data_IF_663585484636
#
_entry.id   IF_663585484636
#
_cell.length_a   1.000
_cell.length_b   1.000
_cell.length_c   1.000
_cell.angle_alpha   90.00
_cell.angle_beta   90.00
_cell.angle_gamma   90.00
#
_symmetry.space_group_name_H-M   'P 1'
#
loop_
_entity.id
_entity.type
_entity.pdbx_description
1 polymer ?
#
# COMPACT_ATOMS: atom_id res chain seq x y z
N UNK A 1 -5.97 11.98 73.46
CA UNK A 1 -6.00 12.22 72.04
C UNK A 1 -6.93 12.40 71.43
N UNK A 2 -7.00 13.79 71.55
CA UNK A 2 -8.62 14.20 70.72
C UNK A 2 -8.03 14.32 69.27
N UNK A 3 -8.85 13.67 68.56
CA UNK A 3 -9.22 13.78 66.76
C UNK A 3 -8.65 15.37 66.20
N UNK A 4 -8.03 15.79 65.48
CA UNK A 4 -7.62 16.62 64.84
C UNK A 4 -8.41 16.70 63.36
N UNK A 5 -9.31 17.70 63.50
CA UNK A 5 -10.43 17.33 62.60
C UNK A 5 -9.59 18.73 61.22
N UNK A 6 -9.49 17.76 60.09
CA UNK A 6 -9.51 18.71 58.89
C UNK A 6 -10.59 19.81 58.24
N UNK A 7 -10.15 21.18 57.75
CA UNK A 7 -11.20 21.89 57.58
C UNK A 7 -11.20 21.17 55.93
N UNK A 8 -13.08 21.40 55.39
CA UNK A 8 -13.84 21.26 54.41
C UNK A 8 -13.65 22.99 53.42
N UNK A 9 -12.73 22.71 52.43
CA UNK A 9 -12.68 23.64 51.51
C UNK A 9 -13.94 23.90 50.85
N UNK A 10 -14.57 24.98 50.53
CA UNK A 10 -15.80 25.46 50.04
C UNK A 10 -15.30 25.32 48.16
N UNK A 11 -16.80 25.09 48.15
CA UNK A 11 -16.12 24.93 46.35
C UNK A 11 -16.45 26.49 45.68
N UNK A 12 -15.46 27.25 44.69
CA UNK A 12 -15.34 27.95 44.19
C UNK A 12 -16.72 28.33 43.35
N UNK A 13 -17.43 30.09 43.11
CA UNK A 13 -18.33 30.34 42.74
C UNK A 13 -18.48 30.87 41.71
N UNK A 14 -19.16 30.34 40.77
CA UNK A 14 -19.19 30.65 39.20
C UNK A 14 -18.54 31.84 38.69
N UNK A 15 -17.96 32.34 38.18
CA UNK A 15 -17.54 33.50 37.24
C UNK A 15 -18.59 34.23 36.10
N UNK A 16 -19.13 34.88 36.59
CA UNK A 16 -19.88 35.07 35.62
C UNK A 16 -19.53 36.11 34.44
N UNK A 17 -19.53 36.11 33.20
CA UNK A 17 -18.76 36.50 31.92
C UNK A 17 -19.50 37.66 31.53
N UNK A 18 -18.72 38.79 31.42
CA UNK A 18 -19.14 40.24 30.76
C UNK A 18 -19.22 40.07 29.51
N UNK A 19 -19.98 40.59 28.46
CA UNK A 19 -21.28 40.65 27.11
C UNK A 19 -19.92 41.63 26.69
N UNK A 20 -19.14 40.81 25.85
CA UNK A 20 -18.33 41.75 25.01
C UNK A 20 -19.17 42.43 23.75
N UNK A 21 -19.59 43.83 23.88
CA UNK A 21 -20.19 44.44 22.77
C UNK A 21 -18.94 44.53 21.55
N UNK A 22 -19.83 44.22 20.42
CA UNK A 22 -18.77 44.28 19.09
C UNK A 22 -18.67 45.60 18.92
N UNK A 23 -17.54 46.41 18.41
CA UNK A 23 -17.21 47.68 18.13
C UNK A 23 -17.44 47.28 16.61
N UNK A 24 -18.53 47.71 15.62
CA UNK A 24 -18.27 47.63 14.19
C UNK A 24 -17.73 48.81 13.73
N UNK A 25 -15.97 48.38 13.23
CA UNK A 25 -15.40 49.89 12.36
C UNK A 25 -15.87 49.90 11.10
N UNK A 26 -16.10 51.35 11.00
CA UNK A 26 -16.65 51.77 9.46
C UNK A 26 -16.23 50.86 8.48
N UNK A 27 -16.52 50.86 7.20
CA UNK A 27 -16.43 50.59 6.01
C UNK A 27 -15.24 51.31 5.50
N UNK A 28 -14.20 50.84 4.79
CA UNK A 28 -12.81 51.69 4.25
C UNK A 28 -13.75 51.82 2.98
N UNK A 29 -13.31 53.44 2.47
CA UNK A 29 -13.45 53.48 0.75
C UNK A 29 -12.92 52.94 0.06
N UNK A 30 -13.81 53.20 -1.08
CA UNK A 30 -13.25 52.03 -2.52
C UNK A 30 -12.11 52.98 -2.94
N UNK A 31 -10.74 51.80 -2.72
CA UNK A 31 -9.80 51.74 -3.68
C UNK A 31 -9.80 52.55 -5.43
N UNK A 32 -9.21 53.13 -5.55
CA UNK A 32 -9.48 53.37 -7.50
C UNK A 32 -8.62 52.01 -7.81
N UNK A 33 -9.12 51.40 -9.06
CA UNK A 33 -9.41 50.55 -9.64
C UNK A 33 -7.82 50.55 -10.25
N UNK A 34 -6.58 49.87 -9.50
CA UNK A 34 -5.49 49.63 -10.73
C UNK A 34 -5.67 48.15 -11.50
N UNK A 35 -5.64 48.91 -12.54
CA UNK A 35 -5.40 47.40 -13.57
C UNK A 35 -4.31 46.98 -13.75
N UNK A 36 -4.27 45.74 -13.03
CA UNK A 36 -3.35 44.94 -13.04
C UNK A 36 -2.50 44.88 -14.68
N UNK A 37 -1.46 45.72 -14.70
CA UNK A 37 -0.52 44.92 -16.25
C UNK A 37 0.12 43.99 -15.80
N UNK A 38 -0.11 43.01 -16.47
CA UNK A 38 0.52 41.74 -16.61
C UNK A 38 1.98 41.95 -17.15
N UNK A 39 3.00 41.68 -15.99
CA UNK A 39 4.75 41.41 -16.22
C UNK A 39 4.43 40.02 -15.99
N UNK A 40 4.86 39.40 -16.91
CA UNK A 40 5.07 38.09 -17.14
C UNK A 40 6.41 37.77 -16.49
N UNK A 41 6.76 37.05 -15.44
CA UNK A 41 8.10 36.62 -14.52
C UNK A 41 8.91 36.06 -16.14
N UNK A 42 9.75 36.73 -16.67
CA UNK A 42 10.18 35.90 -17.15
C UNK A 42 10.90 34.62 -16.66
N UNK A 43 10.78 33.58 -17.67
CA UNK A 43 11.38 32.42 -16.31
C UNK A 43 13.44 32.43 -16.64
N UNK A 44 13.90 32.34 -15.10
CA UNK A 44 15.36 32.05 -16.11
C UNK A 44 15.69 31.14 -16.86
N UNK A 45 16.67 31.33 -18.32
CA UNK A 45 16.82 30.62 -19.26
C UNK A 45 17.34 29.64 -18.00
N UNK A 46 16.80 28.00 -18.59
CA UNK A 46 17.35 27.24 -18.20
C UNK A 46 18.89 27.22 -19.05
N UNK A 47 19.74 26.90 -18.03
CA UNK A 47 21.44 26.61 -18.94
C UNK A 47 20.97 25.52 -19.40
N UNK A 48 21.26 25.40 -21.17
CA UNK A 48 21.20 24.05 -21.26
C UNK A 48 22.19 23.17 -20.83
N UNK A 49 21.85 22.53 -20.14
CA UNK A 49 23.28 21.11 -19.80
C UNK A 49 23.27 20.99 -20.71
N UNK A 50 24.37 20.45 -21.45
CA UNK A 50 24.91 19.67 -22.26
C UNK A 50 24.57 18.15 -22.11
N UNK A 51 23.70 17.59 -22.64
CA UNK A 51 23.67 16.13 -23.36
C UNK A 51 24.24 15.23 -22.37
N UNK A 52 24.60 15.00 -21.32
CA UNK A 52 25.34 13.89 -20.54
C UNK A 52 25.29 12.29 -21.47
N UNK A 53 25.55 12.31 -22.76
CA UNK A 53 25.87 11.30 -23.04
C UNK A 53 26.05 10.06 -22.58
N UNK A 54 24.63 9.17 -21.91
CA UNK A 54 24.90 8.38 -20.94
C UNK A 54 25.58 7.22 -21.77
N UNK A 55 26.99 6.82 -21.60
CA UNK A 55 27.85 5.62 -21.93
C UNK A 55 27.07 4.55 -21.21
N UNK A 56 26.88 3.70 -21.35
CA UNK A 56 26.51 2.48 -21.00
C UNK A 56 27.61 1.97 -20.37
N UNK A 57 27.91 1.10 -19.07
CA UNK A 57 28.95 0.99 -19.00
C UNK A 57 29.13 -0.21 -19.76
N UNK A 58 30.32 -0.56 -20.15
CA UNK A 58 30.52 -1.96 -21.09
C UNK A 58 31.36 -2.28 -19.74
N UNK A 59 30.47 -3.47 -19.12
CA UNK A 59 30.73 -4.62 -18.16
C UNK A 59 31.83 -5.60 -18.65
N UNK A 60 33.04 -5.56 -18.43
CA UNK A 60 33.52 -6.83 -18.88
C UNK A 60 32.54 -8.24 -19.08
N UNK A 61 32.91 -8.90 -20.33
CA UNK A 61 32.60 -10.25 -20.83
C UNK A 61 32.60 -11.02 -19.22
N UNK A 62 31.71 -11.40 -18.53
CA UNK A 62 31.25 -12.54 -17.24
C UNK A 62 32.55 -13.82 -17.88
N UNK A 63 32.81 -14.43 -17.36
CA UNK A 63 33.83 -15.78 -17.25
C UNK A 63 32.49 -16.87 -17.91
N UNK A 64 32.47 -17.54 -18.94
CA UNK A 64 31.80 -18.37 -19.26
C UNK A 64 32.03 -20.03 -18.59
N UNK A 65 31.11 -20.38 -17.96
CA UNK A 65 31.00 -21.42 -17.02
C UNK A 65 31.77 -22.39 -18.21
N UNK A 66 32.60 -23.50 -17.82
CA UNK A 66 33.05 -24.51 -18.66
C UNK A 66 31.45 -25.27 -19.08
N UNK A 67 31.58 -25.69 -20.40
CA UNK A 67 30.83 -26.54 -20.90
C UNK A 67 31.49 -28.02 -20.40
N UNK A 68 30.05 -28.69 -19.48
CA UNK A 68 30.33 -29.90 -19.27
C UNK A 68 29.99 -30.81 -20.14
N UNK A 69 30.59 -31.20 -20.68
CA UNK A 69 30.49 -32.03 -21.77
C UNK A 69 30.02 -33.63 -21.26
N UNK A 70 29.19 -34.46 -21.63
CA UNK A 70 28.84 -35.84 -21.67
C UNK A 70 30.16 -37.07 -21.41
N UNK A 71 30.85 -37.44 -20.92
CA UNK A 71 31.15 -38.96 -20.89
C UNK A 71 30.74 -39.51 -19.68
N UNK A 72 30.31 -41.11 -19.19
CA UNK A 72 30.03 -42.49 -19.94
C UNK A 72 30.57 -43.18 -18.70
N UNK A 73 29.70 -44.42 -19.29
CA UNK A 73 30.15 -45.57 -18.65
C UNK A 73 30.44 -46.33 -17.35
N UNK A 74 29.65 -46.65 -17.07
CA UNK A 74 29.61 -47.93 -16.29
C UNK A 74 30.14 -48.00 -14.62
N UNK A 75 29.94 -49.51 -13.65
CA UNK A 75 28.94 -50.64 -14.19
C UNK A 75 28.34 -50.82 -12.36
N UNK A 76 26.96 -51.89 -13.03
CA UNK A 76 26.45 -52.32 -12.22
C UNK A 76 27.48 -53.54 -11.29
N UNK A 77 26.61 -53.36 -9.98
CA UNK A 77 26.83 -54.81 -9.19
C UNK A 77 26.37 -54.42 -7.79
N UNK A 78 25.36 -55.37 -6.99
CA UNK A 78 24.58 -54.70 -6.25
C UNK A 78 24.97 -55.16 -4.52
N UNK A 79 24.21 -54.68 -3.72
CA UNK A 79 24.47 -54.80 -2.01
C UNK A 79 23.01 -54.60 -1.98
N UNK A 80 22.36 -55.12 -1.16
CA UNK A 80 21.02 -55.05 -0.09
C UNK A 80 20.91 -54.77 0.77
N UNK A 81 20.08 -53.74 1.41
CA UNK A 81 19.53 -53.41 2.71
C UNK A 81 18.21 -53.58 2.46
N UNK A 82 17.20 -54.44 3.29
CA UNK A 82 16.21 -54.65 3.23
C UNK A 82 15.74 -53.50 4.57
N UNK A 83 14.89 -52.24 4.22
CA UNK A 83 14.43 -51.20 5.37
C UNK A 83 13.14 -51.41 4.65
N UNK A 84 11.73 -52.43 5.63
CA UNK A 84 10.54 -52.01 5.67
C UNK A 84 10.22 -50.27 5.80
N UNK A 85 9.79 -49.99 4.59
CA UNK A 85 9.17 -48.61 4.66
C UNK A 85 7.57 -49.21 5.19
N UNK A 86 7.18 -48.65 6.19
CA UNK A 86 5.54 -48.87 6.77
C UNK A 86 4.64 -47.90 5.74
N UNK A 87 3.96 -48.53 5.07
CA UNK A 87 2.79 -47.84 3.65
C UNK A 87 1.79 -47.19 4.89
N UNK A 88 1.84 -45.47 4.99
CA UNK A 88 0.88 -45.38 5.39
C UNK A 88 -0.29 -45.35 4.46
N UNK A 89 -1.43 -45.46 4.99
CA UNK A 89 -2.71 -45.15 4.12
C UNK A 89 -3.04 -43.95 3.85
N UNK A 90 -2.95 -43.48 2.51
CA UNK A 90 -3.64 -42.10 1.87
C UNK A 90 -5.05 -42.35 1.96
N UNK A 91 -5.97 -41.46 2.86
CA UNK A 91 -7.60 -41.32 2.85
C UNK A 91 -7.88 -40.28 2.41
N UNK A 92 -8.38 -39.82 1.38
CA UNK A 92 -9.45 -38.74 1.46
C UNK A 92 -10.15 -39.02 -0.15
N UNK A 93 -11.31 -38.77 -0.20
CA UNK A 93 -11.99 -37.66 0.54
C UNK A 93 -14.12 -38.13 0.81
N UNK A 94 -14.54 -37.77 2.24
CA UNK A 94 -15.88 -37.32 1.85
C UNK A 94 -16.20 -35.78 1.87
N UNK A 95 -16.67 -36.00 0.58
CA UNK A 95 -17.38 -34.40 0.03
C UNK A 95 -18.83 -34.90 0.29
N UNK A 96 -19.17 -35.31 0.94
CA UNK A 96 -20.83 -35.71 1.17
C UNK A 96 -21.55 -34.54 2.98
N UNK A 97 -20.70 -34.34 3.78
CA UNK A 97 -21.07 -33.40 4.55
C UNK A 97 -21.19 -32.11 4.90
N UNK A 98 -20.44 -31.57 3.62
CA UNK A 98 -20.86 -29.87 3.67
C UNK A 98 -21.51 -29.69 3.02
N UNK A 99 -22.34 -29.88 2.10
CA UNK A 99 -23.17 -29.61 1.78
C UNK A 99 -24.66 -29.49 2.57
N UNK A 100 -24.70 -30.22 3.31
CA UNK A 100 -26.00 -29.96 4.46
C UNK A 100 -25.97 -28.88 5.50
N UNK A 101 -24.93 -28.18 5.52
CA UNK A 101 -24.46 -26.61 6.53
C UNK A 101 -24.63 -25.93 5.92
N UNK A 102 -24.69 -26.11 4.68
CA UNK A 102 -24.82 -24.70 3.59
C UNK A 102 -26.38 -24.55 3.58
N UNK A 103 -27.68 -25.49 3.10
CA UNK A 103 -28.81 -25.23 3.45
C UNK A 103 -29.36 -24.49 4.79
N UNK A 104 -29.10 -25.11 6.09
CA UNK A 104 -29.31 -24.81 6.73
C UNK A 104 -28.77 -23.53 7.30
N UNK A 105 -27.62 -23.30 7.21
CA UNK A 105 -27.02 -21.74 7.34
C UNK A 105 -28.07 -20.06 6.76
N UNK A 106 -28.27 -20.95 5.43
CA UNK A 106 -28.91 -19.64 4.20
C UNK A 106 -30.46 -19.52 5.02
N UNK A 107 -30.85 -20.22 5.43
CA UNK A 107 -32.68 -19.87 6.17
C UNK A 107 -32.54 -19.51 7.40
N UNK A 108 -31.51 -19.06 8.17
CA UNK A 108 -31.69 -18.04 9.41
C UNK A 108 -31.12 -16.84 9.22
N UNK A 109 -29.63 -16.63 8.03
CA UNK A 109 -29.50 -15.29 7.89
C UNK A 109 -30.37 -14.71 6.43
N UNK A 110 -31.24 -14.92 6.49
CA UNK A 110 -32.21 -13.99 5.50
C UNK A 110 -31.62 -12.48 4.71
N UNK A 111 -31.78 -12.82 3.69
CA UNK A 111 -31.98 -12.10 2.90
C UNK A 111 -31.87 -10.25 3.27
N UNK A 112 -31.32 -9.45 3.08
CA UNK A 112 -31.24 -8.13 2.81
C UNK A 112 -31.02 -7.74 1.32
N UNK A 113 -31.53 -7.61 0.22
CA UNK A 113 -31.80 -7.46 -0.81
C UNK A 113 -30.45 -6.67 -1.40
N UNK A 114 -30.22 -6.23 -2.55
CA UNK A 114 -29.20 -5.34 -3.76
C UNK A 114 -30.72 -5.74 -4.80
N UNK A 115 -31.32 -4.99 -5.56
CA UNK A 115 -31.57 -4.82 -6.23
C UNK A 115 -32.46 -3.33 -6.30
N UNK A 116 -31.83 -2.52 -6.94
CA UNK A 116 -32.27 -1.29 -7.36
C UNK A 116 -31.33 -0.93 -8.44
N UNK A 117 -31.95 -1.07 -9.76
CA UNK A 117 -31.37 -0.53 -11.19
C UNK A 117 -31.90 0.94 -11.31
N UNK A 118 -31.13 1.62 -11.99
CA UNK A 118 -31.51 1.47 -13.91
C UNK A 118 -31.29 3.27 -13.82
N UNK A 119 -30.72 3.47 -15.09
CA UNK A 119 -30.21 4.45 -16.32
C UNK A 119 -30.56 5.68 -16.10
N UNK A 120 -29.34 6.36 -16.66
CA UNK A 120 -29.29 7.90 -17.79
C UNK A 120 -28.08 8.02 -18.31
N UNK A 121 -27.77 7.92 -19.40
CA UNK A 121 -27.24 8.76 -20.51
C UNK A 121 -26.27 9.81 -19.98
N UNK A 122 -24.69 9.97 -20.83
CA UNK A 122 -23.65 10.79 -20.68
C UNK A 122 -22.78 10.64 -20.93
N UNK A 123 -22.21 10.17 -22.79
CA UNK A 123 -20.86 10.37 -22.75
C UNK A 123 -20.03 11.62 -22.38
N UNK A 124 -19.00 11.45 -21.45
CA UNK A 124 -17.78 12.44 -21.58
C UNK A 124 -16.76 11.68 -21.36
N UNK A 125 -15.84 11.51 -21.65
CA UNK A 125 -14.33 11.04 -21.89
C UNK A 125 -13.88 11.80 -20.31
N UNK A 126 -13.00 11.20 -20.01
CA UNK A 126 -11.83 11.36 -19.02
C UNK A 126 -12.37 12.27 -17.72
N UNK A 127 -12.36 11.26 -16.34
CA UNK A 127 -12.65 11.94 -14.67
C UNK A 127 -12.55 10.63 -14.05
N UNK A 128 -11.79 11.07 -13.17
CA UNK A 128 -11.44 10.23 -12.04
C UNK A 128 -12.82 9.81 -11.40
N UNK A 129 -12.78 8.50 -11.03
CA UNK A 129 -14.06 7.72 -10.09
C UNK A 129 -14.48 8.95 -9.42
N UNK A 130 -15.93 9.80 -9.48
CA UNK A 130 -16.47 10.17 -8.32
C UNK A 130 -16.63 9.54 -7.45
N UNK A 131 -15.42 9.26 -6.50
CA UNK A 131 -16.00 8.86 -5.21
C UNK A 131 -16.80 9.05 -4.47
N UNK A 132 -17.92 8.18 -4.78
CA UNK A 132 -19.37 8.89 -3.40
C UNK A 132 -18.66 8.60 -2.13
N UNK A 133 -18.97 10.34 -1.73
CA UNK A 133 -18.47 10.40 -0.34
C UNK A 133 -18.70 9.39 0.72
N UNK A 134 -19.95 8.85 0.74
CA UNK A 134 -20.14 7.69 1.47
C UNK A 134 -18.96 6.19 1.29
N UNK A 135 -18.48 6.07 0.10
CA UNK A 135 -16.89 5.02 -0.05
C UNK A 135 -15.66 5.48 0.65
N UNK A 136 -15.83 7.13 0.97
CA UNK A 136 -14.34 7.54 1.15
C UNK A 136 -14.69 7.68 3.29
N UNK A 137 -16.02 7.83 3.22
CA UNK A 137 -15.74 7.71 4.72
C UNK A 137 -16.16 6.71 5.02
N UNK A 138 -16.79 5.25 4.63
CA UNK A 138 -16.35 3.53 4.67
C UNK A 138 -14.68 3.67 5.24
N UNK A 139 -13.82 3.54 3.57
CA UNK A 139 -12.46 3.54 3.33
C UNK A 139 -12.36 4.37 4.72
N UNK A 140 -12.11 5.49 5.14
CA UNK A 140 -12.01 6.10 6.72
C UNK A 140 -11.62 5.50 7.94
N UNK A 141 -13.15 4.96 7.86
CA UNK A 141 -13.45 3.81 9.23
C UNK A 141 -13.25 3.24 9.08
N UNK A 142 -11.91 2.45 8.00
CA UNK A 142 -11.77 0.74 8.36
C UNK A 142 -9.87 1.10 8.17
N UNK A 143 -9.55 2.27 7.89
CA UNK A 143 -8.28 3.03 7.94
C UNK A 143 -8.13 3.19 9.53
N UNK A 144 -7.17 2.86 10.21
CA UNK A 144 -6.36 3.05 11.02
C UNK A 144 -5.82 4.52 10.99
N UNK A 145 -6.19 5.78 12.35
CA UNK A 145 -5.70 6.99 12.16
C UNK A 145 -4.74 7.17 11.99
N UNK A 146 -3.51 6.36 12.33
CA UNK A 146 -2.14 6.56 11.70
C UNK A 146 -1.90 6.35 10.34
N UNK A 147 -2.37 6.03 9.74
CA UNK A 147 -2.48 5.96 7.99
C UNK A 147 -3.01 6.96 7.32
N UNK A 148 -4.34 7.37 7.87
CA UNK A 148 -4.96 8.77 6.67
C UNK A 148 -4.11 9.39 5.79
N UNK A 149 -2.47 10.50 7.01
CA UNK A 149 -1.67 11.09 6.23
C UNK A 149 -1.29 10.37 4.89
N UNK A 150 -0.77 9.28 4.90
CA UNK A 150 -0.72 8.08 4.08
C UNK A 150 -1.26 8.05 3.05
N UNK A 151 -2.63 7.54 3.17
CA UNK A 151 -3.72 7.01 2.45
C UNK A 151 -4.43 8.07 1.46
N UNK A 152 -4.39 9.29 2.18
CA UNK A 152 -5.37 10.71 2.20
C UNK A 152 -5.34 10.77 0.70
N UNK A 153 -4.50 10.80 -0.38
CA UNK A 153 -4.57 10.93 -1.81
C UNK A 153 -5.19 9.32 -2.28
N UNK A 154 -5.55 8.19 -1.81
CA UNK A 154 -5.43 7.53 -2.50
C UNK A 154 -7.42 6.82 -1.93
N UNK A 155 -7.57 7.82 -0.93
CA UNK A 155 -9.17 7.77 -0.11
C UNK A 155 -10.24 7.24 -1.39
N UNK A 156 -9.97 8.04 -2.10
CA UNK A 156 -11.29 8.02 -3.02
C UNK A 156 -11.50 6.86 -4.36
N UNK A 157 -10.18 5.92 -3.84
CA UNK A 157 -10.24 5.11 -4.95
C UNK A 157 -9.94 3.92 -4.26
N UNK A 158 -9.77 3.62 -3.18
CA UNK A 158 -9.18 2.44 -2.27
C UNK A 158 -10.71 2.27 -2.49
N UNK A 159 -10.62 1.04 -2.28
CA UNK A 159 -12.38 -0.28 -1.84
C UNK A 159 -11.83 -1.29 -1.13
N UNK A 160 -12.43 -1.79 -0.50
CA UNK A 160 -12.13 -2.96 -0.02
C UNK A 160 -11.14 -2.95 1.29
N UNK A 161 -11.25 -1.80 2.26
CA UNK A 161 -10.15 -1.90 3.01
C UNK A 161 -10.65 -3.11 4.30
N UNK A 162 -9.55 -3.83 4.65
CA UNK A 162 -9.75 -4.72 5.78
C UNK A 162 -8.55 -5.04 6.66
N UNK A 163 -8.93 -4.92 8.13
CA UNK A 163 -7.41 -4.53 8.90
C UNK A 163 -7.14 -5.96 9.59
N UNK A 164 -5.91 -6.20 9.69
CA UNK A 164 -5.35 -7.10 10.39
C UNK A 164 -6.06 -7.61 11.89
N UNK A 165 -6.97 -6.49 12.57
CA UNK A 165 -7.52 -6.90 13.50
C UNK A 165 -9.66 -7.23 13.15
N UNK A 166 -9.42 -7.21 11.91
CA UNK A 166 -10.89 -7.88 11.87
C UNK A 166 -11.07 -9.69 11.04
N UNK A 167 -12.24 -9.75 11.29
CA UNK A 167 -12.23 -11.29 10.66
C UNK A 167 -11.71 -11.12 9.07
N UNK A 168 -11.12 -12.21 8.72
CA UNK A 168 -10.80 -12.32 7.07
C UNK A 168 -9.50 -11.03 6.85
N UNK A 169 -9.07 -10.49 7.96
CA UNK A 169 -8.33 -9.71 7.72
C UNK A 169 -6.60 -9.90 7.30
N UNK A 170 -5.85 -9.35 6.51
CA UNK A 170 -3.79 -9.49 6.44
C UNK A 170 -3.76 -9.70 7.91
N UNK A 171 -2.93 -11.17 7.94
CA UNK A 171 -1.80 -11.41 9.23
C UNK A 171 -1.25 -10.31 9.41
N UNK A 172 -0.47 -9.62 10.34
CA UNK A 172 0.68 -9.28 10.46
C UNK A 172 1.79 -9.90 10.60
N UNK A 173 2.83 -9.18 9.71
CA UNK A 173 3.71 -10.12 9.63
C UNK A 173 4.88 -10.24 10.45
N UNK A 174 6.10 -10.67 10.82
CA UNK A 174 6.82 -10.53 11.89
C UNK A 174 7.54 -9.03 11.31
N UNK A 175 7.63 -8.13 13.13
CA UNK A 175 7.71 -7.10 12.90
C UNK A 175 6.85 -5.77 13.16
N UNK A 176 5.66 -6.46 12.29
CA UNK A 176 4.69 -5.83 11.93
C UNK A 176 3.31 -5.71 13.15
N UNK A 177 2.86 -4.51 13.89
CA UNK A 177 1.99 -4.40 14.96
C UNK A 177 0.24 -4.29 14.09
N UNK A 178 0.39 -3.84 13.04
CA UNK A 178 -0.88 -3.61 12.08
C UNK A 178 -0.81 -3.36 10.99
N UNK A 179 -1.61 -4.38 10.04
CA UNK A 179 -1.35 -4.21 8.41
C UNK A 179 -2.91 -3.67 8.05
N UNK A 180 -3.10 -2.77 7.29
CA UNK A 180 -4.51 -3.50 6.44
C UNK A 180 -4.36 -3.43 4.98
N UNK A 181 -5.32 -4.22 4.53
CA UNK A 181 -5.15 -4.77 2.67
C UNK A 181 -6.80 -3.77 2.44
N UNK A 182 -5.96 -2.63 1.46
CA UNK A 182 -6.90 -2.22 0.48
C UNK A 182 -7.26 -2.80 -1.19
N UNK A 183 -8.06 -2.21 -1.94
CA UNK A 183 -8.01 -3.06 -3.43
C UNK A 183 -8.18 -1.31 -4.18
N UNK A 184 -7.22 -1.49 -4.85
CA UNK A 184 -7.61 -0.33 -6.19
C UNK A 184 -8.32 -0.89 -7.41
N UNK A 185 -9.23 -0.60 -8.02
CA UNK A 185 -9.72 -0.76 -9.28
C UNK A 185 -9.53 -2.73 -9.14
N UNK A 186 -10.05 -3.08 -8.02
CA UNK A 186 -10.70 -4.92 -7.74
C UNK A 186 -9.16 -5.45 -8.08
N UNK A 187 -8.02 -5.09 -8.46
CA UNK A 187 -6.60 -5.41 -8.92
C UNK A 187 -5.28 -5.73 -8.50
N UNK A 188 -5.25 -4.23 -8.05
CA UNK A 188 -3.98 -3.65 -7.34
C UNK A 188 -4.15 -3.82 -5.77
N UNK A 189 -4.02 -4.72 -5.30
CA UNK A 189 -3.84 -4.73 -3.64
C UNK A 189 -3.21 -3.65 -3.08
N UNK A 190 -3.35 -2.97 -2.16
CA UNK A 190 -2.68 -1.64 -1.52
C UNK A 190 -2.57 -2.05 0.02
N UNK A 191 -1.64 -2.10 0.45
CA UNK A 191 -1.11 -2.33 2.07
C UNK A 191 -0.55 -1.12 2.63
N UNK A 192 -1.15 -1.07 3.89
CA UNK A 192 -0.83 0.01 4.68
C UNK A 192 0.08 -0.46 5.78
N UNK A 193 0.82 -0.47 6.47
CA UNK A 193 1.47 -1.14 7.82
C UNK A 193 2.22 -0.26 8.63
N UNK A 194 2.28 -0.73 9.88
CA UNK A 194 2.37 0.00 11.15
C UNK A 194 3.61 -0.90 11.80
N UNK A 195 4.87 -0.33 11.65
CA UNK A 195 6.06 -1.69 12.14
C UNK A 195 6.26 -1.43 13.60
N UNK A 196 6.55 -2.06 14.63
CA UNK A 196 6.83 -2.05 16.01
C UNK A 196 8.05 -1.31 15.97
N UNK A 197 8.80 -0.56 15.42
CA UNK A 197 9.98 -0.31 15.73
C UNK A 197 10.49 -0.10 13.78
N UNK A 198 11.22 1.07 13.75
CA UNK A 198 12.14 1.51 12.71
C UNK A 198 12.75 0.34 12.23
N UNK A 199 13.59 -0.30 13.04
CA UNK A 199 14.41 -1.25 12.80
C UNK A 199 13.89 -2.74 12.23
N UNK A 200 12.28 -2.84 12.50
CA UNK A 200 11.46 -3.79 11.60
C UNK A 200 10.83 -3.01 10.34
N UNK A 201 10.87 -1.84 10.29
CA UNK A 201 11.00 -1.53 9.16
C UNK A 201 11.74 -1.48 7.61
N UNK A 202 13.01 -1.28 8.16
CA UNK A 202 13.93 -0.83 7.65
C UNK A 202 14.22 -2.35 7.28
N UNK A 203 14.41 -3.65 7.91
CA UNK A 203 14.23 -5.03 7.93
C UNK A 203 13.68 -5.10 6.51
N UNK A 204 12.32 -5.03 6.45
CA UNK A 204 11.18 -4.89 5.20
C UNK A 204 11.78 -4.02 3.95
N UNK A 205 12.38 -2.80 4.01
CA UNK A 205 13.00 -2.20 3.03
C UNK A 205 14.25 -2.68 2.55
N UNK A 206 15.15 -3.14 3.33
CA UNK A 206 16.23 -4.38 3.06
C UNK A 206 15.76 -5.98 2.12
N UNK A 207 15.03 -5.97 2.60
CA UNK A 207 14.01 -7.26 2.08
C UNK A 207 13.89 -6.99 0.46
N UNK A 208 12.80 -5.91 0.20
CA UNK A 208 12.31 -5.26 -1.16
C UNK A 208 13.53 -4.83 -1.67
N UNK A 209 14.66 -3.98 -1.07
CA UNK A 209 15.73 -4.13 -1.99
C UNK A 209 16.67 -5.23 -2.68
N UNK A 210 16.39 -6.20 -1.66
CA UNK A 210 17.21 -7.93 -2.31
C UNK A 210 16.73 -8.00 -3.45
N UNK A 211 14.65 -8.14 -3.35
CA UNK A 211 13.68 -8.18 -4.47
C UNK A 211 13.92 -7.78 -5.55
N UNK A 212 14.14 -6.46 -5.23
CA UNK A 212 14.67 -5.36 -6.52
C UNK A 212 15.66 -5.88 -7.24
N UNK A 213 16.87 -6.46 -6.69
CA UNK A 213 17.91 -6.97 -7.32
C UNK A 213 17.89 -7.85 -8.11
N UNK A 214 17.04 -9.03 -7.54
CA UNK A 214 16.78 -10.24 -8.13
C UNK A 214 15.21 -10.02 -9.30
N UNK A 215 14.74 -8.90 -9.38
CA UNK A 215 13.25 -8.73 -10.15
C UNK A 215 13.73 -9.21 -11.47
N UNK A 216 14.74 -8.66 -12.41
CA UNK A 216 15.02 -8.95 -13.40
C UNK A 216 14.84 -9.95 -14.48
N UNK A 217 15.08 -11.06 -13.84
CA UNK A 217 14.07 -12.34 -14.96
C UNK A 217 12.96 -12.50 -14.53
N UNK A 218 12.45 -12.07 -13.75
CA UNK A 218 10.94 -12.12 -13.62
C UNK A 218 10.11 -10.74 -13.51
N UNK A 219 10.29 -9.56 -13.96
CA UNK A 219 9.68 -8.72 -13.86
C UNK A 219 10.53 -7.80 -14.48
N UNK A 220 11.02 -7.73 -15.57
CA UNK A 220 11.77 -6.74 -16.20
C UNK A 220 11.62 -5.37 -16.48
N UNK A 221 12.77 -4.50 -16.23
CA UNK A 221 12.38 -2.99 -16.19
C UNK A 221 11.86 -2.39 -14.86
N UNK A 222 11.90 -3.25 -13.80
CA UNK A 222 12.10 -2.55 -12.31
C UNK A 222 13.38 -1.40 -12.83
N UNK A 223 12.94 -0.13 -11.97
CA UNK A 223 13.96 0.73 -11.55
C UNK A 223 15.20 0.24 -10.64
N UNK A 224 15.75 0.61 -10.70
CA UNK A 224 16.91 0.40 -9.57
C UNK A 224 16.43 1.19 -8.36
N UNK A 225 16.81 0.55 -7.38
CA UNK A 225 16.76 0.85 -5.73
C UNK A 225 17.08 2.60 -5.71
N UNK A 226 15.99 3.09 -5.70
CA UNK A 226 16.11 5.03 -5.77
C UNK A 226 16.54 5.57 -4.20
N UNK A 227 17.21 6.65 -4.18
CA UNK A 227 17.48 7.01 -3.30
C UNK A 227 16.26 7.81 -2.79
N UNK A 228 15.21 7.78 -2.00
CA UNK A 228 14.31 8.75 -1.88
C UNK A 228 13.50 9.13 -2.82
N UNK A 229 12.48 9.03 -2.84
CA UNK A 229 11.23 9.95 -3.78
C UNK A 229 9.74 10.12 -2.45
N UNK A 230 9.25 11.27 -3.17
CA UNK A 230 7.97 11.44 -2.58
C UNK A 230 7.31 10.73 -2.05
N UNK A 231 6.62 10.78 -1.16
CA UNK A 231 5.39 9.52 -0.76
C UNK A 231 3.92 9.65 -1.38
N UNK A 232 3.05 8.61 -1.04
CA UNK A 232 2.37 8.26 -1.66
C UNK A 232 1.23 9.78 -1.56
N UNK A 233 1.33 10.74 -0.77
CA UNK A 233 0.94 11.84 -0.58
C UNK A 233 1.25 13.04 -0.84
N UNK A 234 2.90 13.00 -1.62
CA UNK A 234 3.44 14.65 -2.16
C UNK A 234 3.78 15.10 -0.99
N UNK A 235 3.55 14.80 0.63
CA UNK A 235 3.73 15.65 1.63
C UNK A 235 5.22 15.41 2.42
N UNK A 236 5.36 13.74 2.25
CA UNK A 236 6.91 13.49 2.77
C UNK A 236 7.82 12.72 1.68
N UNK A 237 9.28 12.87 1.84
CA UNK A 237 10.13 12.03 1.39
C UNK A 237 10.24 10.83 2.07
N UNK A 238 10.58 9.73 1.28
CA UNK A 238 10.61 8.20 1.82
C UNK A 238 10.95 7.30 0.68
N UNK A 239 11.59 6.32 0.91
CA UNK A 239 12.31 5.13 0.32
C UNK A 239 11.55 4.66 -0.49
N UNK A 240 12.06 4.23 -1.82
CA UNK A 240 11.09 3.82 -2.81
C UNK A 240 11.54 2.75 -3.87
N UNK A 241 11.22 1.83 -3.47
CA UNK A 241 11.45 0.21 -4.10
C UNK A 241 10.80 -0.41 -4.85
N UNK A 242 11.09 -0.69 -6.33
CA UNK A 242 10.01 -1.51 -7.37
C UNK A 242 11.00 -3.22 -6.64
N UNK A 243 9.95 -4.06 -6.43
CA UNK A 243 10.38 -5.21 -6.80
C UNK A 243 9.01 -6.49 -7.14
N UNK A 244 10.18 -7.45 -7.38
CA UNK A 244 9.81 -8.68 -7.26
C UNK A 244 9.39 -10.09 -7.00
N UNK A 245 8.71 -11.04 -7.14
CA UNK A 245 9.28 -12.13 -6.48
C UNK A 245 7.78 -12.87 -6.79
N UNK A 246 8.17 -14.55 -6.87
CA UNK A 246 7.60 -15.38 -7.12
C UNK A 246 7.10 -16.45 -5.61
N UNK A 247 5.61 -16.64 -5.54
CA UNK A 247 5.24 -17.70 -4.98
C UNK A 247 3.97 -18.39 -5.49
N UNK A 248 4.03 -19.46 -5.35
CA UNK A 248 2.79 -20.47 -5.60
C UNK A 248 2.98 -20.47 -7.02
N UNK A 249 4.20 -20.44 -7.72
CA UNK A 249 4.79 -20.52 -9.27
C UNK A 249 4.18 -18.98 -9.89
N UNK A 250 3.50 -18.31 -9.06
CA UNK A 250 3.13 -17.08 -9.84
C UNK A 250 3.63 -15.97 -9.57
N UNK A 251 4.17 -14.84 -10.43
CA UNK A 251 5.39 -13.42 -10.09
C UNK A 251 4.17 -12.37 -9.70
N UNK A 252 4.83 -11.69 -8.84
CA UNK A 252 4.28 -10.23 -8.14
C UNK A 252 4.97 -9.50 -8.66
N UNK A 253 4.59 -8.03 -8.96
CA UNK A 253 5.50 -7.31 -9.02
C UNK A 253 4.58 -5.75 -7.79
N UNK A 254 5.23 -4.91 -7.41
CA UNK A 254 5.06 -4.07 -6.20
C UNK A 254 6.24 -3.04 -6.21
N UNK A 255 5.26 -2.23 -5.37
CA UNK A 255 6.18 -0.78 -5.00
C UNK A 255 5.88 -0.49 -4.04
N UNK A 256 7.11 -0.34 -3.11
CA UNK A 256 7.48 0.05 -1.56
C UNK A 256 7.58 0.88 -1.45
N UNK A 257 6.68 1.69 -0.43
CA UNK A 257 7.54 2.97 0.01
C UNK A 257 7.44 3.06 1.92
N UNK A 258 8.18 3.97 2.42
CA UNK A 258 8.01 4.16 3.84
C UNK A 258 8.66 5.37 4.17
N UNK A 259 8.66 5.99 5.52
CA UNK A 259 8.68 7.17 5.76
C UNK A 259 9.90 7.13 7.00
N UNK A 260 11.03 7.92 6.88
CA UNK A 260 12.02 7.40 7.78
C UNK A 260 12.08 7.80 9.20
N UNK A 261 10.86 8.86 9.20
CA UNK A 261 10.68 9.88 10.26
C UNK A 261 9.78 8.96 11.00
N UNK A 262 9.00 8.12 10.40
CA UNK A 262 7.77 7.12 10.84
C UNK A 262 8.18 5.68 11.04
N UNK A 263 7.29 5.01 11.61
CA UNK A 263 7.47 3.45 11.88
C UNK A 263 5.91 2.88 10.62
N UNK A 264 5.44 3.35 9.77
CA UNK A 264 4.53 3.21 8.83
C UNK A 264 5.40 3.32 7.23
N UNK A 265 4.63 2.05 6.72
CA UNK A 265 4.63 2.04 5.37
C UNK A 265 3.48 1.65 4.14
N UNK A 266 4.08 1.88 3.19
CA UNK A 266 2.53 1.39 2.13
C UNK A 266 3.31 0.70 1.25
N UNK A 267 2.98 -0.21 0.84
CA UNK A 267 2.69 -0.49 -0.65
C UNK A 267 2.19 -0.99 -1.52
N UNK A 268 1.67 -1.38 -3.10
CA UNK A 268 1.25 -1.62 -3.91
C UNK A 268 1.76 -2.99 -4.39
N UNK A 269 1.04 -4.14 -4.62
CA UNK A 269 1.39 -5.38 -5.49
C UNK A 269 0.04 -5.79 -6.16
N UNK A 270 0.46 -6.11 -7.17
CA UNK A 270 -0.17 -6.74 -8.18
C UNK A 270 0.12 -8.12 -8.84
N UNK A 271 -0.83 -9.47 -9.43
CA UNK A 271 -0.35 -10.70 -10.22
C UNK A 271 0.59 -10.06 -11.39
N UNK A 272 1.87 -10.05 -11.64
CA UNK A 272 2.69 -10.19 -13.05
C UNK A 272 2.08 -11.04 -13.92
N UNK A 273 0.91 -10.24 -15.16
CA UNK A 273 0.83 -11.42 -16.16
C UNK A 273 1.66 -10.77 -17.20
N UNK A 274 1.72 -11.48 -18.18
CA UNK A 274 2.22 -11.26 -19.48
C UNK A 274 1.19 -10.81 -20.76
N UNK A 275 1.36 -9.18 -20.87
CA UNK A 275 0.39 -8.57 -21.49
C UNK A 275 -0.10 -7.26 -21.23
N UNK A 276 -0.47 -7.30 -19.52
CA UNK A 276 -0.80 -6.41 -19.56
C UNK A 276 -0.06 -5.94 -17.82
N UNK A 277 0.59 -6.56 -17.84
CA UNK A 277 1.33 -6.70 -16.23
C UNK A 277 2.24 -5.65 -15.71
N UNK A 278 2.70 -5.01 -17.04
CA UNK A 278 4.18 -4.33 -16.65
C UNK A 278 4.21 -2.87 -15.67
N UNK A 279 5.51 -2.59 -15.23
CA UNK A 279 5.67 -1.53 -14.25
C UNK A 279 4.73 -0.29 -14.58
N UNK A 280 4.72 0.06 -16.27
CA UNK A 280 3.83 0.95 -16.15
C UNK A 280 2.60 1.14 -15.70
N UNK A 281 1.69 0.61 -15.47
CA UNK A 281 0.29 0.80 -14.65
C UNK A 281 0.46 0.77 -13.30
N UNK A 282 1.16 -0.13 -12.27
CA UNK A 282 1.95 0.38 -11.09
C UNK A 282 2.40 1.16 -10.49
N UNK A 283 3.43 2.31 -11.77
CA UNK A 283 3.79 3.66 -11.52
C UNK A 283 2.99 4.28 -11.69
N UNK A 284 2.04 4.57 -12.75
CA UNK A 284 0.71 5.29 -13.29
C UNK A 284 0.08 5.54 -12.46
N UNK A 285 -0.28 4.16 -11.03
CA UNK A 285 -1.42 4.21 -10.10
C UNK A 285 -0.38 4.28 -8.80
N UNK A 286 0.61 4.81 -8.20
CA UNK A 286 1.74 5.26 -7.60
C UNK A 286 1.92 6.84 -7.82
N UNK A 287 2.17 7.21 -9.04
CA UNK A 287 2.20 8.79 -9.24
C UNK A 287 1.14 9.48 -9.56
N UNK A 288 -0.70 8.95 -10.03
CA UNK A 288 -1.55 9.46 -9.93
C UNK A 288 -1.93 10.45 -8.64
N UNK A 289 -1.12 10.22 -7.44
CA UNK A 289 -1.57 10.07 -6.09
C UNK A 289 -0.01 10.89 -4.85
N UNK A 290 0.89 10.56 -5.80
CA UNK A 290 2.05 11.84 -5.68
C UNK A 290 2.00 13.19 -5.57
#
# INVERSE_FOLDING_TARGET
MAPVTAPVTAPAAPVTAIPVTAITSPAPAPAPLVTPTSIMPASPAYAANPAAAWRSPVWPAQPQPPAHGHTGGYPIVPAGHDRASEATPRSRPAVGVLLLGLLIGLLVFGSTGYLIGSTANGSTVDGAPAGDTGQEAANRSRLNPVFVPLADAWMSWLGGCVSSSEAGGPAPQPGEQLRVRCSVNAVINVYFIQFRSAADRDKVRAARATQNTTSAPIAAGAAPVAAQRAGTSGRTTGHYVEFAYQTGGRTYGGIYWDDDNTTTGAYIEKLWTDGDGGWLPLRDTWQRYT
#
